data_IF_561767515677
#
_entry.id   IF_561767515677
#
_cell.length_a   1.000
_cell.length_b   1.000
_cell.length_c   1.000
_cell.angle_alpha   90.00
_cell.angle_beta   90.00
_cell.angle_gamma   90.00
#
_symmetry.space_group_name_H-M   'P 1'
#
loop_
_entity.id
_entity.type
_entity.pdbx_description
1 polymer ?
#
# COMPACT_ATOMS: atom_id res chain seq x y z
N UNK A 1 41.01 5.95 -29.44
CA UNK A 1 41.30 5.74 -30.53
C UNK A 1 39.61 5.94 -31.05
N UNK A 2 39.44 6.13 -32.65
CA UNK A 2 37.87 6.30 -33.02
C UNK A 2 37.76 4.82 -32.64
N UNK A 3 36.00 4.42 -32.23
CA UNK A 3 35.69 3.18 -32.38
C UNK A 3 35.10 2.78 -33.30
N UNK A 4 36.07 2.20 -34.97
CA UNK A 4 35.78 1.88 -35.71
C UNK A 4 34.86 2.77 -36.73
N UNK A 5 35.04 4.19 -36.22
CA UNK A 5 33.95 5.44 -36.44
C UNK A 5 34.71 6.61 -37.21
N UNK A 6 34.66 6.33 -38.64
CA UNK A 6 35.16 7.78 -39.11
C UNK A 6 36.00 7.57 -40.89
N UNK A 7 36.75 8.19 -41.35
CA UNK A 7 37.89 8.21 -42.32
C UNK A 7 39.28 7.66 -42.07
N UNK A 8 39.48 6.08 -42.74
CA UNK A 8 40.76 5.84 -42.43
C UNK A 8 42.22 6.56 -42.59
N UNK A 9 41.48 7.45 -43.38
CA UNK A 9 42.76 8.83 -43.65
C UNK A 9 42.11 10.18 -44.28
N UNK A 10 42.23 11.36 -43.68
CA UNK A 10 41.68 12.50 -44.10
C UNK A 10 41.80 12.66 -45.47
N UNK A 11 43.37 12.64 -45.87
CA UNK A 11 43.67 12.77 -47.51
C UNK A 11 42.88 12.19 -48.49
N UNK A 12 42.48 12.63 -49.57
CA UNK A 12 41.60 12.58 -50.96
C UNK A 12 40.03 13.01 -50.52
N UNK A 13 39.62 12.76 -49.17
CA UNK A 13 38.42 13.32 -48.80
C UNK A 13 37.84 14.53 -49.01
N UNK A 14 38.56 15.18 -49.26
CA UNK A 14 38.47 16.94 -49.21
C UNK A 14 37.42 17.51 -48.22
N UNK A 15 38.16 17.24 -46.80
CA UNK A 15 37.42 17.49 -45.39
C UNK A 15 39.23 17.55 -44.23
N UNK A 16 38.60 18.39 -43.39
CA UNK A 16 40.22 18.05 -42.09
C UNK A 16 39.59 16.92 -41.98
N UNK A 17 38.73 15.69 -41.87
CA UNK A 17 38.81 14.43 -41.44
C UNK A 17 37.86 13.93 -39.76
N UNK A 18 37.74 15.68 -38.91
CA UNK A 18 36.86 15.72 -38.27
C UNK A 18 35.81 15.12 -38.04
N UNK A 19 35.55 14.11 -37.16
CA UNK A 19 33.89 13.30 -36.35
C UNK A 19 33.74 13.88 -35.44
N UNK A 20 32.19 14.39 -35.57
CA UNK A 20 31.83 14.90 -34.36
C UNK A 20 30.62 13.53 -34.06
N UNK A 21 30.34 13.31 -32.78
CA UNK A 21 29.34 11.95 -32.08
C UNK A 21 28.40 12.98 -32.42
N UNK A 22 27.02 12.06 -33.02
CA UNK A 22 25.52 11.92 -33.72
C UNK A 22 24.89 12.01 -31.86
N UNK A 23 24.51 13.81 -31.50
CA UNK A 23 24.29 13.89 -30.38
C UNK A 23 22.53 13.63 -30.38
N UNK A 24 21.65 12.83 -31.40
CA UNK A 24 20.11 12.92 -31.59
C UNK A 24 20.30 11.37 -31.70
N UNK A 25 21.80 10.60 -31.14
CA UNK A 25 21.61 9.16 -31.19
C UNK A 25 20.97 8.42 -29.74
N UNK A 26 19.96 7.81 -30.00
CA UNK A 26 19.39 7.88 -28.41
C UNK A 26 20.32 6.01 -28.46
N UNK A 27 20.99 6.60 -27.27
CA UNK A 27 21.86 5.24 -26.55
C UNK A 27 20.95 4.14 -26.15
N UNK A 28 20.48 2.90 -26.39
CA UNK A 28 20.02 1.97 -25.71
C UNK A 28 20.51 1.67 -24.38
N UNK A 29 18.88 2.22 -23.66
CA UNK A 29 18.60 2.08 -22.50
C UNK A 29 19.89 0.48 -21.76
N UNK A 30 20.28 0.51 -20.37
CA UNK A 30 20.91 -0.05 -20.27
C UNK A 30 20.25 -1.74 -19.50
N UNK A 31 18.52 -1.20 -18.81
CA UNK A 31 17.80 -1.89 -18.45
C UNK A 31 16.68 -1.96 -19.17
N UNK A 32 16.28 -3.18 -20.31
CA UNK A 32 15.65 -3.32 -21.31
C UNK A 32 13.56 -3.97 -20.69
N UNK A 33 14.06 -4.07 -19.17
CA UNK A 33 12.94 -4.87 -18.24
C UNK A 33 12.14 -3.22 -17.70
N UNK A 34 11.02 -2.82 -17.82
CA UNK A 34 10.20 -1.82 -17.30
C UNK A 34 9.46 -2.12 -16.20
N UNK A 35 9.78 -3.63 -16.02
CA UNK A 35 9.34 -4.51 -14.76
C UNK A 35 9.99 -4.85 -13.33
N UNK A 36 9.96 -5.23 -12.47
CA UNK A 36 10.54 -5.40 -11.71
C UNK A 36 10.66 -7.24 -11.84
N UNK A 37 11.50 -7.19 -11.37
CA UNK A 37 12.30 -9.07 -11.85
C UNK A 37 12.32 -9.67 -10.04
N UNK A 38 12.08 -8.96 -9.40
CA UNK A 38 11.82 -9.71 -7.69
C UNK A 38 10.54 -10.08 -7.81
N UNK A 39 10.58 -11.54 -6.94
CA UNK A 39 9.06 -12.41 -7.19
C UNK A 39 8.58 -11.89 -5.82
N UNK A 40 9.25 -10.65 -4.74
CA UNK A 40 8.81 -10.00 -3.39
C UNK A 40 7.81 -8.70 -3.96
N UNK A 41 8.17 -8.21 -5.27
CA UNK A 41 8.04 -6.98 -5.92
C UNK A 41 6.08 -7.34 -6.50
N UNK A 42 6.07 -8.69 -6.81
CA UNK A 42 4.75 -9.20 -7.74
C UNK A 42 3.62 -9.42 -6.25
N UNK A 43 3.74 -9.89 -5.07
CA UNK A 43 3.38 -9.98 -4.27
C UNK A 43 1.98 -8.64 -3.41
N UNK A 44 1.03 -9.16 -4.19
CA UNK A 44 -0.32 -7.94 -3.92
C UNK A 44 -0.24 -7.94 -2.29
N UNK A 45 0.42 -6.48 -2.63
CA UNK A 45 0.50 -5.86 -0.86
C UNK A 45 -0.81 -4.71 -0.59
N UNK A 46 -1.53 -5.43 0.31
CA UNK A 46 -2.36 -4.45 0.90
C UNK A 46 -2.44 -3.06 0.83
N UNK A 47 -2.78 -2.09 0.44
CA UNK A 47 -2.78 -0.64 0.98
C UNK A 47 -2.92 -0.72 2.11
N UNK A 48 -1.90 0.42 2.82
CA UNK A 48 -2.01 0.15 4.30
C UNK A 48 -2.31 1.89 4.47
N UNK A 49 -3.65 1.88 5.86
CA UNK A 49 -4.26 3.32 6.05
C UNK A 49 -2.97 4.44 6.38
N UNK A 50 -2.97 5.78 6.35
CA UNK A 50 -1.89 6.41 7.09
C UNK A 50 -2.79 6.84 8.13
N UNK A 51 -1.93 6.91 9.17
CA UNK A 51 -2.67 7.17 10.77
C UNK A 51 -2.87 8.84 10.74
N UNK A 52 -1.94 9.25 10.37
CA UNK A 52 -2.02 10.63 10.45
C UNK A 52 -2.75 11.34 9.36
N UNK A 53 -3.29 10.97 8.18
CA UNK A 53 -4.36 11.40 7.53
C UNK A 53 -5.60 10.89 7.68
N UNK A 54 -5.82 10.05 8.31
CA UNK A 54 -7.24 9.30 9.41
C UNK A 54 -7.44 10.39 10.73
N UNK A 55 -6.32 11.07 11.35
CA UNK A 55 -6.52 12.02 12.13
C UNK A 55 -6.85 13.07 11.90
N UNK A 56 -6.26 13.48 10.48
CA UNK A 56 -6.01 14.52 9.95
C UNK A 56 -8.05 14.86 9.35
N UNK A 57 -7.72 13.91 8.96
CA UNK A 57 -9.61 14.19 8.81
C UNK A 57 -10.44 13.90 9.36
N UNK A 58 -10.89 13.27 10.80
CA UNK A 58 -10.86 13.35 12.17
C UNK A 58 -11.38 14.88 12.76
N UNK A 59 -10.10 15.53 12.82
CA UNK A 59 -9.88 16.97 12.82
C UNK A 59 -11.04 17.50 12.32
N UNK A 60 -10.62 17.66 11.04
CA UNK A 60 -11.51 18.48 10.06
C UNK A 60 -13.01 18.53 10.09
N UNK A 61 -13.60 16.84 10.39
CA UNK A 61 -14.52 16.98 10.77
C UNK A 61 -15.21 17.61 11.57
N UNK A 62 -14.92 18.05 12.47
CA UNK A 62 -15.00 18.09 13.93
C UNK A 62 -14.73 20.15 13.83
N UNK A 63 -13.61 20.53 13.17
CA UNK A 63 -13.32 22.14 12.78
C UNK A 63 -14.71 22.52 12.04
N UNK A 64 -15.18 21.70 10.84
CA UNK A 64 -16.19 21.86 9.94
C UNK A 64 -17.07 21.98 10.56
N UNK A 65 -17.65 21.03 11.86
CA UNK A 65 -19.17 21.33 12.71
C UNK A 65 -19.02 22.71 13.20
N UNK A 66 -17.95 22.94 13.99
CA UNK A 66 -17.53 24.37 14.78
C UNK A 66 -17.37 25.24 13.71
N UNK A 67 -17.11 25.38 12.69
CA UNK A 67 -17.19 26.74 11.81
C UNK A 67 -18.57 26.88 11.50
N UNK A 68 -19.36 26.07 10.89
CA UNK A 68 -20.77 26.01 10.75
C UNK A 68 -21.71 25.95 12.23
N UNK A 69 -21.01 25.95 13.03
CA UNK A 69 -21.97 26.49 14.41
C UNK A 69 -21.92 28.11 14.44
N UNK A 70 -20.57 28.46 14.34
CA UNK A 70 -20.11 29.75 14.22
C UNK A 70 -20.73 30.74 13.39
N UNK A 71 -20.73 30.13 11.98
CA UNK A 71 -21.78 31.18 10.77
C UNK A 71 -23.04 30.92 11.32
N UNK A 72 -23.43 30.40 12.13
CA UNK A 72 -25.13 30.40 12.39
C UNK A 72 -24.93 31.44 13.93
N UNK A 73 -24.20 31.48 14.38
CA UNK A 73 -24.51 32.10 15.44
C UNK A 73 -24.06 33.74 15.20
N UNK A 74 -23.03 33.91 14.51
CA UNK A 74 -22.98 35.22 13.71
C UNK A 74 -23.98 36.05 12.93
N UNK A 75 -24.87 34.94 12.32
CA UNK A 75 -25.97 35.24 11.60
C UNK A 75 -26.72 35.77 12.21
N UNK A 76 -27.14 35.39 13.51
CA UNK A 76 -27.72 35.39 14.82
C UNK A 76 -27.55 36.76 15.31
N UNK A 77 -26.48 37.24 15.23
CA UNK A 77 -25.89 38.56 15.88
C UNK A 77 -25.41 38.52 17.59
N UNK A 78 -25.37 37.17 17.74
CA UNK A 78 -24.36 36.58 19.34
C UNK A 78 -23.25 37.96 19.43
N UNK A 79 -22.18 37.71 20.59
CA UNK A 79 -21.61 38.47 21.48
C UNK A 79 -20.57 37.10 20.68
N UNK A 80 -19.25 38.25 20.47
CA UNK A 80 -17.63 37.48 19.84
C UNK A 80 -17.57 36.38 21.01
N UNK A 81 -17.63 36.76 22.63
CA UNK A 81 -17.49 35.66 23.92
C UNK A 81 -18.34 35.12 23.61
N UNK A 82 -19.22 35.06 23.30
CA UNK A 82 -20.61 33.87 23.77
C UNK A 82 -20.68 32.43 22.39
N UNK A 83 -19.95 33.26 21.46
CA UNK A 83 -19.45 32.41 20.19
C UNK A 83 -19.03 31.66 20.46
N UNK A 84 -17.18 32.13 21.11
CA UNK A 84 -16.36 31.16 21.37
C UNK A 84 -16.78 30.26 22.43
N UNK A 85 -17.34 30.48 23.35
CA UNK A 85 -17.60 29.17 24.42
C UNK A 85 -18.38 28.06 24.11
N UNK A 86 -19.65 28.33 23.35
CA UNK A 86 -20.19 27.57 22.38
C UNK A 86 -19.76 26.68 21.34
N UNK A 87 -18.67 27.28 20.90
CA UNK A 87 -17.92 26.85 20.08
C UNK A 87 -16.79 25.70 20.63
N UNK A 88 -15.88 25.96 21.64
CA UNK A 88 -15.25 25.62 22.22
C UNK A 88 -16.21 24.22 23.40
N UNK A 89 -17.26 24.57 23.97
CA UNK A 89 -18.05 23.44 24.37
C UNK A 89 -18.46 22.23 22.93
N UNK A 90 -18.65 22.60 22.03
CA UNK A 90 -18.90 21.90 21.25
C UNK A 90 -17.59 20.90 20.49
N UNK A 91 -16.93 21.88 20.12
CA UNK A 91 -15.55 21.20 20.01
C UNK A 91 -14.99 20.16 21.17
N UNK A 92 -15.13 19.92 22.57
CA UNK A 92 -15.17 19.13 23.53
C UNK A 92 -15.96 18.08 23.44
N UNK A 93 -17.68 18.73 23.29
CA UNK A 93 -18.53 17.03 23.13
C UNK A 93 -18.08 16.41 22.07
N UNK A 94 -17.30 17.16 20.66
CA UNK A 94 -17.54 16.11 19.45
C UNK A 94 -16.19 15.30 19.53
N UNK A 95 -15.01 15.94 20.44
CA UNK A 95 -13.64 15.17 20.75
C UNK A 95 -14.11 13.96 21.49
N UNK A 96 -15.13 13.89 22.17
CA UNK A 96 -15.22 13.02 23.51
C UNK A 96 -16.36 11.78 22.76
N UNK A 97 -16.88 12.53 21.66
CA UNK A 97 -18.16 11.47 21.48
C UNK A 97 -17.42 10.43 20.05
N UNK A 98 -16.12 11.62 19.65
CA UNK A 98 -15.41 10.35 18.51
C UNK A 98 -14.09 9.65 19.68
N UNK A 99 -13.76 9.71 20.29
CA UNK A 99 -13.37 9.07 21.58
C UNK A 99 -13.66 7.69 22.01
N UNK A 100 -14.85 8.15 21.98
CA UNK A 100 -15.73 7.16 22.52
C UNK A 100 -16.56 5.78 21.56
N UNK A 101 -16.87 6.62 19.93
CA UNK A 101 -16.75 5.73 19.00
C UNK A 101 -15.70 5.20 18.22
N UNK A 102 -15.28 4.33 18.85
CA UNK A 102 -13.57 3.76 18.34
C UNK A 102 -14.22 2.69 17.45
N UNK A 103 -15.40 3.00 16.45
CA UNK A 103 -15.49 2.60 15.19
C UNK A 103 -15.68 3.41 13.82
N UNK A 104 -14.86 3.02 13.22
CA UNK A 104 -15.08 4.09 12.10
C UNK A 104 -16.01 3.96 11.12
N UNK A 105 -16.17 4.95 10.08
CA UNK A 105 -17.11 5.17 9.67
C UNK A 105 -17.46 3.94 8.65
N UNK A 106 -18.50 3.32 8.53
CA UNK A 106 -18.90 2.49 7.98
C UNK A 106 -19.21 2.64 6.10
N UNK A 107 -18.33 1.36 5.80
CA UNK A 107 -17.95 1.38 4.63
C UNK A 107 -18.74 2.01 3.38
N UNK A 108 -20.02 1.74 3.78
CA UNK A 108 -21.61 1.89 2.46
C UNK A 108 -21.80 3.40 2.65
N UNK A 109 -20.83 4.61 3.24
CA UNK A 109 -20.93 5.90 3.31
C UNK A 109 -19.73 6.74 2.14
N UNK A 110 -18.26 5.96 2.44
CA UNK A 110 -17.22 6.63 1.83
C UNK A 110 -17.00 7.02 0.16
N UNK A 111 -16.64 8.46 0.10
CA UNK A 111 -16.72 8.95 -1.24
C UNK A 111 -15.30 8.26 -1.37
N UNK A 112 -15.01 7.95 -3.26
CA UNK A 112 -14.02 7.78 -3.94
C UNK A 112 -12.65 8.14 -3.58
N UNK A 113 -12.44 9.10 -3.61
CA UNK A 113 -11.42 10.15 -2.86
C UNK A 113 -11.10 9.68 -1.19
N UNK A 114 -11.61 9.28 -0.53
CA UNK A 114 -11.83 8.61 1.39
C UNK A 114 -10.64 7.35 0.76
N UNK A 115 -9.30 7.88 0.01
CA UNK A 115 -8.65 6.15 -0.05
C UNK A 115 -8.26 5.55 1.19
N UNK A 116 -7.65 6.28 2.39
CA UNK A 116 -7.03 5.91 3.50
C UNK A 116 -8.59 5.13 4.31
N UNK A 117 -9.46 6.03 4.18
CA UNK A 117 -10.42 5.61 5.09
C UNK A 117 -11.40 4.32 4.40
N UNK A 118 -11.20 4.16 3.34
CA UNK A 118 -11.82 2.76 2.44
C UNK A 118 -10.70 1.83 2.60
N UNK A 119 -9.45 2.05 2.69
CA UNK A 119 -8.25 1.23 3.44
C UNK A 119 -8.69 1.02 4.39
N UNK A 120 -8.89 1.86 5.34
CA UNK A 120 -9.37 0.73 6.41
C UNK A 120 -10.20 -0.03 7.06
N UNK A 121 -11.27 0.52 6.68
CA UNK A 121 -12.76 -0.26 6.20
C UNK A 121 -12.33 -1.52 5.56
N UNK A 122 -12.03 -1.33 4.43
CA UNK A 122 -11.59 -2.86 3.76
C UNK A 122 -10.80 -3.58 4.74
N UNK A 123 -9.93 -3.42 5.47
CA UNK A 123 -9.29 -3.98 6.02
C UNK A 123 -9.69 -4.83 7.46
N UNK A 124 -11.01 -3.97 8.05
CA UNK A 124 -11.46 -4.36 8.96
C UNK A 124 -12.64 -5.67 8.28
N UNK A 125 -13.32 -5.15 7.37
CA UNK A 125 -14.15 -6.52 6.56
C UNK A 125 -13.20 -7.59 5.89
N UNK A 126 -11.99 -7.26 5.55
CA UNK A 126 -11.25 -8.36 4.98
C UNK A 126 -10.30 -9.12 6.44
N UNK A 127 -10.56 -8.70 8.06
CA UNK A 127 -10.44 -9.35 8.46
C UNK A 127 -11.55 -9.85 9.56
N UNK A 128 -12.74 -9.41 9.83
CA UNK A 128 -14.07 -10.48 9.83
C UNK A 128 -14.31 -10.97 8.93
N UNK A 129 -13.99 -11.49 7.58
CA UNK A 129 -13.68 -12.31 6.84
C UNK A 129 -12.96 -13.14 6.92
N UNK A 130 -11.55 -13.11 7.21
CA UNK A 130 -10.29 -13.82 7.63
C UNK A 130 -11.20 -14.98 8.81
N UNK A 131 -11.78 -13.76 9.70
CA UNK A 131 -12.34 -14.63 10.94
C UNK A 131 -13.21 -15.53 11.08
N UNK A 132 -14.32 -15.15 10.06
CA UNK A 132 -15.24 -15.94 9.67
C UNK A 132 -14.88 -17.33 8.56
N UNK A 133 -14.36 -17.10 8.10
CA UNK A 133 -13.43 -18.54 7.52
C UNK A 133 -12.75 -19.45 8.02
N UNK A 134 -12.54 -19.13 9.49
CA UNK A 134 -11.76 -19.74 10.30
C UNK A 134 -10.09 -19.85 10.29
N UNK A 135 -10.07 -18.42 8.96
CA UNK A 135 -8.48 -18.62 9.17
C UNK A 135 -7.28 -18.10 9.88
N UNK A 136 -6.50 -18.71 10.30
CA UNK A 136 -5.64 -18.05 10.85
C UNK A 136 -5.20 -16.54 11.09
N UNK A 137 -4.09 -15.96 11.81
CA UNK A 137 -3.61 -14.56 11.66
C UNK A 137 -2.56 -14.82 11.14
N UNK A 138 -1.53 -16.05 11.23
CA UNK A 138 -0.37 -16.31 10.67
C UNK A 138 -0.57 -17.46 9.38
N UNK A 139 -1.56 -17.07 8.76
CA UNK A 139 -1.75 -18.17 7.68
C UNK A 139 -0.98 -17.32 6.56
N UNK A 140 0.60 -18.59 5.99
CA UNK A 140 1.51 -18.28 4.83
C UNK A 140 0.90 -18.63 3.83
N UNK A 141 0.53 -18.27 2.82
CA UNK A 141 0.07 -18.76 1.46
C UNK A 141 1.01 -19.85 1.34
N UNK A 142 0.11 -21.06 0.79
CA UNK A 142 1.24 -22.07 0.33
C UNK A 142 1.66 -23.18 1.82
N UNK A 143 1.02 -23.06 2.86
CA UNK A 143 1.15 -23.22 4.16
C UNK A 143 0.61 -25.09 3.98
N UNK A 144 -0.26 -24.78 3.65
CA UNK A 144 -1.49 -25.84 3.21
C UNK A 144 -0.72 -27.09 2.24
N UNK A 145 -0.13 -26.34 1.39
CA UNK A 145 0.43 -27.29 0.31
C UNK A 145 1.81 -28.26 1.22
N UNK A 146 2.41 -27.31 1.66
CA UNK A 146 3.56 -27.42 2.65
C UNK A 146 3.89 -28.47 3.33
N UNK A 147 2.29 -28.33 4.36
CA UNK A 147 2.16 -29.65 5.28
C UNK A 147 1.29 -30.50 4.74
N UNK A 148 1.01 -31.32 3.56
CA UNK A 148 0.48 -31.93 2.75
C UNK A 148 1.64 -32.61 1.94
N UNK A 149 2.72 -32.12 1.45
CA UNK A 149 3.74 -32.55 0.95
C UNK A 149 5.06 -33.28 2.35
N UNK A 150 5.02 -32.21 3.29
CA UNK A 150 5.73 -33.24 4.25
C UNK A 150 5.29 -34.11 5.28
N UNK A 151 3.44 -34.29 5.03
CA UNK A 151 2.92 -35.87 5.49
C UNK A 151 2.76 -36.62 4.52
N UNK A 152 3.00 -36.17 3.24
CA UNK A 152 2.94 -37.65 2.29
C UNK A 152 4.59 -38.33 2.34
N UNK A 153 5.74 -37.22 2.28
CA UNK A 153 6.86 -37.88 2.75
C UNK A 153 7.20 -38.59 4.09
N UNK A 154 6.59 -38.22 5.09
CA UNK A 154 6.83 -38.82 6.07
C UNK A 154 6.42 -40.57 6.16
N UNK A 155 4.86 -40.36 5.27
CA UNK A 155 4.23 -41.12 5.41
C UNK A 155 5.21 -42.24 4.34
N UNK A 156 6.01 -41.80 3.47
CA UNK A 156 6.60 -42.52 2.71
C UNK A 156 8.07 -43.00 3.22
N UNK A 157 8.51 -42.53 4.16
CA UNK A 157 9.90 -43.07 4.92
C UNK A 157 9.21 -43.83 6.25
N UNK A 158 8.29 -43.60 6.74
CA UNK A 158 7.48 -44.46 7.08
C UNK A 158 7.08 -46.24 6.46
N UNK A 159 6.74 -45.97 5.52
CA UNK A 159 6.58 -47.69 4.76
C UNK A 159 8.14 -48.00 4.61
N UNK A 160 9.16 -47.33 3.90
CA UNK A 160 10.51 -47.15 3.94
C UNK A 160 11.11 -48.24 5.11
N UNK A 161 10.51 -47.72 6.20
CA UNK A 161 11.39 -48.37 6.99
C UNK A 161 10.49 -49.61 7.64
N UNK A 162 9.52 -49.71 7.35
CA UNK A 162 8.61 -50.85 7.25
C UNK A 162 9.17 -52.27 6.77
N UNK A 163 9.10 -51.80 5.61
CA UNK A 163 10.00 -53.19 4.63
C UNK A 163 11.29 -53.71 4.91
N UNK A 164 12.12 -52.72 6.00
CA UNK A 164 13.59 -52.98 6.11
C UNK A 164 13.60 -53.65 7.16
N UNK A 165 12.43 -53.69 7.89
CA UNK A 165 12.21 -54.21 9.57
C UNK A 165 11.78 -56.08 9.15
N UNK A 166 11.19 -55.83 7.66
CA UNK A 166 10.67 -57.54 7.26
C UNK A 166 11.30 -58.62 6.56
N UNK A 167 12.68 -57.62 5.87
CA UNK A 167 13.91 -58.37 5.03
C UNK A 167 15.13 -59.00 6.67
N UNK A 168 14.91 -58.86 7.56
CA UNK A 168 15.51 -58.39 9.33
C UNK A 168 14.98 -59.94 9.88
N UNK A 169 13.88 -60.79 9.96
CA UNK A 169 13.48 -61.77 10.34
C UNK A 169 13.95 -63.25 9.15
#
# INVERSE_FOLDING_TARGET
MSSNVGLTTPRGSGTSGYVQRNSANLRPRDNPKPYPTDIDSIKHRQRQPDKEMLEHDRKRETEVKVFELRDKLEDEGLDEDDIDDQCDALRKKLESEQSTSGGGPAAKGLKSHQVHELARAKMDESEKLRRALGISKDYEEGSHWKRQEERKLEMERERGKGEIGRDRD
#
